data_IF_197710814302
#
_entry.id   IF_197710814302
#
_cell.length_a   1.000
_cell.length_b   1.000
_cell.length_c   1.000
_cell.angle_alpha   90.00
_cell.angle_beta   90.00
_cell.angle_gamma   90.00
#
_symmetry.space_group_name_H-M   'P 1'
#
loop_
_entity.id
_entity.type
_entity.pdbx_description
1 polymer ?
#
# COMPACT_ATOMS: atom_id res chain seq x y z
N UNK A 1 6.72 -29.30 -17.82
CA UNK A 1 5.53 -29.33 -17.28
C UNK A 1 4.63 -27.93 -17.76
N UNK A 2 3.09 -28.10 -17.77
CA UNK A 2 1.95 -26.86 -18.17
C UNK A 2 2.76 -25.82 -16.92
N UNK A 3 2.68 -24.41 -17.29
CA UNK A 3 2.93 -23.44 -16.03
C UNK A 3 1.46 -23.84 -15.17
N UNK A 4 2.09 -23.45 -13.51
CA UNK A 4 1.25 -23.61 -12.89
C UNK A 4 0.36 -22.35 -13.20
N UNK A 5 -1.06 -22.31 -12.55
CA UNK A 5 -1.94 -21.23 -12.86
C UNK A 5 -2.23 -20.88 -11.03
N UNK A 6 -1.63 -19.22 -11.29
CA UNK A 6 -1.51 -18.45 -10.23
C UNK A 6 -2.98 -17.48 -10.31
N UNK A 7 -4.09 -17.72 -8.84
CA UNK A 7 -5.10 -16.52 -8.70
C UNK A 7 -4.38 -15.26 -8.09
N UNK A 8 -4.35 -14.31 -8.71
CA UNK A 8 -4.01 -13.06 -8.15
C UNK A 8 -5.30 -11.92 -7.78
N UNK A 9 -5.48 -12.11 -6.29
CA UNK A 9 -6.47 -11.36 -6.15
C UNK A 9 -6.11 -9.64 -5.91
N UNK A 10 -6.85 -8.89 -6.77
CA UNK A 10 -6.90 -7.41 -6.34
C UNK A 10 -8.40 -6.91 -6.31
N UNK A 11 -8.67 -5.97 -5.38
CA UNK A 11 -9.70 -5.49 -4.75
C UNK A 11 -9.80 -4.04 -5.00
N UNK A 12 -8.76 -3.12 -4.56
CA UNK A 12 -9.06 -1.35 -4.55
C UNK A 12 -8.01 -1.15 -5.45
N UNK A 13 -7.61 0.42 -5.55
CA UNK A 13 -6.31 0.77 -5.69
C UNK A 13 -5.05 0.57 -5.39
N UNK A 14 -4.66 0.56 -3.99
CA UNK A 14 -3.71 0.06 -3.04
C UNK A 14 -3.09 -1.45 -3.66
N UNK A 15 -4.43 -2.50 -4.26
CA UNK A 15 -3.99 -3.87 -3.95
C UNK A 15 -3.34 -3.89 -5.71
N UNK A 16 -3.90 -3.05 -6.91
CA UNK A 16 -3.17 -3.17 -8.18
C UNK A 16 -1.77 -2.41 -8.49
N UNK A 17 -1.64 -1.82 -7.35
CA UNK A 17 0.14 -1.41 -7.16
C UNK A 17 1.22 -2.37 -6.45
N UNK A 18 0.57 -3.50 -5.73
CA UNK A 18 0.88 -5.08 -5.12
C UNK A 18 0.78 -5.42 -5.91
N UNK A 19 -0.04 -5.78 -6.66
CA UNK A 19 0.00 -7.13 -7.59
C UNK A 19 0.44 -6.97 -9.05
N UNK A 20 0.64 -6.01 -9.34
CA UNK A 20 1.20 -5.72 -10.93
C UNK A 20 2.59 -6.18 -10.52
N UNK A 21 3.30 -5.68 -9.94
CA UNK A 21 4.72 -6.46 -10.05
C UNK A 21 4.51 -7.78 -10.13
N UNK A 22 4.29 -8.36 -9.56
CA UNK A 22 4.00 -9.76 -9.52
C UNK A 22 3.55 -10.11 -10.29
N UNK A 23 1.94 -9.80 -11.11
CA UNK A 23 1.83 -9.85 -12.08
C UNK A 23 2.83 -9.90 -13.39
N UNK A 24 3.29 -9.30 -13.49
CA UNK A 24 4.54 -8.87 -14.73
C UNK A 24 5.53 -10.40 -14.51
N UNK A 25 6.03 -10.43 -12.82
CA UNK A 25 7.25 -11.16 -12.78
C UNK A 25 6.96 -12.73 -12.92
N UNK A 26 5.68 -12.68 -12.93
CA UNK A 26 4.60 -14.55 -13.39
C UNK A 26 4.33 -14.47 -14.44
N UNK A 27 4.41 -13.73 -15.03
CA UNK A 27 3.92 -13.56 -16.57
C UNK A 27 5.06 -13.41 -17.28
N UNK A 28 6.24 -13.06 -17.01
CA UNK A 28 7.71 -13.00 -17.68
C UNK A 28 8.32 -14.65 -17.59
N UNK A 29 7.78 -15.96 -16.44
CA UNK A 29 8.02 -16.91 -16.07
C UNK A 29 7.53 -17.88 -16.98
N UNK A 30 8.20 -18.61 -17.19
CA UNK A 30 7.65 -20.14 -18.07
C UNK A 30 6.96 -21.24 -17.25
N UNK A 31 7.66 -20.64 -15.44
CA UNK A 31 6.62 -21.70 -14.97
C UNK A 31 5.27 -21.44 -14.37
N UNK A 32 4.79 -19.94 -14.40
CA UNK A 32 4.14 -19.74 -14.43
C UNK A 32 2.77 -18.86 -15.07
N UNK A 33 1.55 -19.48 -14.87
CA UNK A 33 0.39 -18.46 -15.52
C UNK A 33 -0.70 -17.64 -14.42
N UNK A 34 -0.19 -16.82 -14.48
CA UNK A 34 -0.97 -15.78 -13.32
C UNK A 34 -2.57 -15.30 -14.01
N UNK A 35 -3.35 -15.75 -13.21
CA UNK A 35 -4.98 -15.09 -13.39
C UNK A 35 -5.53 -13.78 -12.67
N UNK A 36 -5.75 -12.60 -13.23
CA UNK A 36 -6.17 -11.53 -12.06
C UNK A 36 -7.33 -11.86 -11.77
N UNK A 37 -7.80 -11.15 -10.53
CA UNK A 37 -9.16 -11.64 -10.41
C UNK A 37 -9.74 -10.19 -9.28
N UNK A 38 -10.37 -9.37 -9.93
CA UNK A 38 -10.63 -7.95 -9.41
C UNK A 38 -12.25 -8.31 -9.01
N UNK A 39 -11.88 -8.10 -7.62
CA UNK A 39 -13.30 -8.42 -6.48
C UNK A 39 -14.42 -7.08 -6.58
N UNK A 40 -13.88 -5.97 -7.11
CA UNK A 40 -14.77 -5.03 -7.64
C UNK A 40 -14.90 -4.28 -6.48
N UNK A 41 -14.43 -3.94 -5.29
CA UNK A 41 -14.77 -3.06 -4.14
C UNK A 41 -14.86 -1.88 -4.36
N UNK A 42 -14.18 -0.88 -5.46
CA UNK A 42 -14.84 0.26 -5.40
C UNK A 42 -15.30 0.49 -6.97
N UNK A 43 -16.27 1.30 -7.08
CA UNK A 43 -16.65 1.33 -8.26
C UNK A 43 -16.76 2.67 -8.59
N UNK A 44 -15.50 2.66 -9.68
CA UNK A 44 -15.37 4.05 -9.74
C UNK A 44 -14.44 2.87 -11.36
N UNK A 45 -15.36 2.84 -12.56
CA UNK A 45 -14.96 2.72 -13.86
C UNK A 45 -13.58 3.38 -14.50
N UNK A 46 -13.83 4.26 -14.22
CA UNK A 46 -12.75 5.17 -15.04
C UNK A 46 -11.37 5.10 -13.95
N UNK A 47 -11.52 5.49 -12.47
CA UNK A 47 -10.28 5.57 -11.53
C UNK A 47 -9.40 4.26 -11.74
N UNK A 48 -9.98 2.90 -11.85
CA UNK A 48 -9.70 1.50 -12.23
C UNK A 48 -9.53 1.30 -13.30
N UNK A 49 -9.45 1.75 -14.04
CA UNK A 49 -8.81 1.89 -16.03
C UNK A 49 -7.56 2.73 -16.47
N UNK A 50 -7.41 3.82 -15.44
CA UNK A 50 -6.22 4.51 -15.39
C UNK A 50 -5.11 3.89 -14.77
N UNK A 51 -5.70 3.01 -13.49
CA UNK A 51 -4.38 2.81 -12.95
C UNK A 51 -3.82 1.43 -13.32
N UNK A 52 -4.90 0.40 -13.85
CA UNK A 52 -4.33 -0.65 -14.65
C UNK A 52 -3.60 -0.13 -16.01
N UNK A 53 -4.11 0.74 -16.37
CA UNK A 53 -3.08 1.26 -17.48
C UNK A 53 -1.59 1.97 -17.38
N UNK A 54 -1.48 2.44 -16.07
CA UNK A 54 -0.33 3.10 -15.70
C UNK A 54 0.58 2.19 -15.56
N UNK A 55 -0.05 0.93 -14.97
CA UNK A 55 0.87 -0.47 -14.01
C UNK A 55 1.19 -1.17 -15.33
N UNK A 56 0.73 -1.24 -16.72
CA UNK A 56 0.52 -1.86 -17.94
C UNK A 56 -0.01 -3.10 -17.16
N UNK A 57 -0.95 -3.54 -16.58
CA UNK A 57 -1.73 -4.60 -15.74
C UNK A 57 -2.89 -4.75 -17.30
N UNK A 58 -2.75 -6.11 -17.55
CA UNK A 58 -4.19 -6.69 -18.21
C UNK A 58 -5.98 -5.91 -17.89
N UNK A 59 -6.72 -6.41 -18.91
CA UNK A 59 -8.07 -6.52 -18.15
C UNK A 59 -8.32 -7.48 -17.15
N UNK A 60 -8.66 -7.63 -16.45
CA UNK A 60 -8.75 -8.69 -15.21
C UNK A 60 -9.37 -9.61 -15.64
N UNK A 61 -8.74 -11.22 -15.64
CA UNK A 61 -9.42 -12.29 -16.22
C UNK A 61 -11.26 -12.45 -15.81
N UNK A 62 -11.15 -12.10 -14.64
CA UNK A 62 -12.69 -12.24 -13.56
C UNK A 62 -12.49 -10.90 -12.61
N UNK A 63 -14.43 -10.54 -12.68
CA UNK A 63 -14.73 -9.31 -12.42
C UNK A 63 -15.77 -9.79 -11.21
N UNK A 64 -15.65 -9.63 -10.25
CA UNK A 64 -16.74 -10.32 -9.21
C UNK A 64 -18.29 -9.26 -8.93
N UNK A 65 -17.58 -7.85 -9.24
CA UNK A 65 -19.11 -6.96 -9.21
C UNK A 65 -19.35 -6.63 -8.13
N UNK A 66 -18.56 -6.57 -6.59
CA UNK A 66 -18.83 -6.54 -5.58
C UNK A 66 -19.40 -5.37 -4.86
N UNK A 67 -18.71 -4.28 -5.20
CA UNK A 67 -19.30 -3.17 -4.95
C UNK A 67 -18.73 -2.46 -3.71
N UNK A 68 -19.52 -1.47 -3.12
CA UNK A 68 -19.60 -1.01 -2.17
C UNK A 68 -20.71 -1.87 -0.91
N UNK A 69 -20.41 -1.62 0.00
CA UNK A 69 -21.59 -2.43 1.07
C UNK A 69 -20.53 -2.36 2.95
N UNK A 70 -21.70 -3.23 3.80
CA UNK A 70 -20.49 -3.04 4.74
C UNK A 70 -19.84 -4.23 4.56
N UNK A 71 -19.15 -4.43 6.20
CA UNK A 71 -18.05 -5.46 5.83
C UNK A 71 -18.33 -6.65 5.94
N UNK A 72 -19.02 -7.16 6.34
CA UNK A 72 -19.82 -8.32 6.67
C UNK A 72 -20.92 -9.13 5.09
N UNK A 73 -21.11 -8.07 4.51
CA UNK A 73 -21.42 -7.91 2.96
C UNK A 73 -20.39 -8.32 2.33
N UNK A 74 -20.05 -7.53 2.31
CA UNK A 74 -18.57 -7.60 0.94
C UNK A 74 -17.62 -8.73 0.99
N UNK A 75 -17.36 -9.25 2.40
CA UNK A 75 -16.50 -10.08 2.50
C UNK A 75 -17.35 -11.49 2.38
N UNK A 76 -18.81 -11.64 2.56
CA UNK A 76 -19.42 -12.57 2.06
C UNK A 76 -19.68 -12.82 0.92
N UNK A 77 -20.06 -12.03 0.03
CA UNK A 77 -19.99 -11.75 -1.17
C UNK A 77 -18.95 -12.05 -2.26
N UNK A 78 -17.49 -11.63 -1.61
CA UNK A 78 -16.50 -11.93 -2.42
C UNK A 78 -16.04 -13.57 -1.86
N UNK A 79 -16.36 -13.97 -1.20
CA UNK A 79 -16.36 -15.77 -0.66
C UNK A 79 -16.91 -16.44 -1.42
N UNK A 80 -18.69 -15.58 -1.74
CA UNK A 80 -19.35 -16.93 -2.44
C UNK A 80 -18.83 -16.83 -4.02
N UNK A 81 -18.57 -15.23 -4.72
CA UNK A 81 -18.22 -15.22 -6.12
C UNK A 81 -17.22 -15.91 -6.30
N UNK A 82 -15.82 -15.28 -5.21
CA UNK A 82 -14.72 -15.92 -5.85
C UNK A 82 -14.85 -17.61 -5.35
N UNK A 83 -15.44 -18.09 -4.48
CA UNK A 83 -15.56 -19.64 -4.23
C UNK A 83 -15.75 -20.75 -6.10
N UNK A 84 -17.13 -19.97 -6.64
CA UNK A 84 -17.23 -20.48 -7.40
C UNK A 84 -16.32 -20.16 -8.60
N UNK A 85 -15.44 -19.09 -8.53
CA UNK A 85 -14.31 -19.66 -9.56
C UNK A 85 -12.96 -20.38 -9.56
N UNK A 86 -13.12 -20.19 -7.92
CA UNK A 86 -12.15 -20.89 -7.44
C UNK A 86 -12.47 -22.81 -7.46
N UNK A 87 -13.66 -22.98 -7.79
CA UNK A 87 -13.80 -24.22 -8.17
C UNK A 87 -14.38 -24.84 -9.41
N UNK A 88 -14.80 -24.09 -9.87
CA UNK A 88 -14.81 -23.74 -11.75
C UNK A 88 -13.58 -24.07 -12.29
N UNK A 89 -12.48 -23.02 -11.97
CA UNK A 89 -10.91 -22.87 -12.48
C UNK A 89 -9.96 -23.03 -11.06
N UNK A 90 -9.64 -24.29 -10.76
CA UNK A 90 -8.89 -24.14 -9.49
C UNK A 90 -7.50 -23.74 -9.91
N UNK A 91 -7.00 -23.13 -8.38
CA UNK A 91 -5.11 -22.39 -9.05
C UNK A 91 -4.44 -23.59 -8.48
N UNK A 92 -3.43 -23.83 -8.38
CA UNK A 92 -2.25 -24.23 -8.31
C UNK A 92 -1.67 -23.49 -6.76
N UNK A 93 -2.12 -21.77 -6.74
CA UNK A 93 -1.52 -21.14 -5.74
C UNK A 93 -2.34 -19.74 -5.98
N UNK A 94 -2.87 -19.49 -4.86
CA UNK A 94 -4.02 -18.77 -4.58
C UNK A 94 -2.69 -17.32 -3.95
N UNK A 95 -2.89 -16.10 -4.77
CA UNK A 95 -1.91 -14.81 -3.99
C UNK A 95 -2.96 -13.80 -3.29
N UNK A 96 -3.13 -13.73 -1.92
CA UNK A 96 -3.62 -12.39 -1.55
C UNK A 96 -3.13 -11.38 -1.07
N UNK A 97 -3.40 -10.01 -1.26
CA UNK A 97 -2.21 -9.09 -0.75
C UNK A 97 -2.83 -7.94 0.01
N UNK A 98 -2.44 -7.57 1.19
CA UNK A 98 -2.74 -6.71 2.11
C UNK A 98 -3.46 -6.68 2.77
N UNK A 99 -4.58 -6.05 3.31
CA UNK A 99 -5.33 -6.52 4.77
C UNK A 99 -6.98 -5.88 4.38
N UNK A 100 -7.45 -5.57 2.90
CA UNK A 100 -8.60 -5.01 2.71
C UNK A 100 -9.72 -6.55 2.86
N UNK A 101 -11.02 -6.60 3.00
CA UNK A 101 -12.30 -7.28 2.72
C UNK A 101 -11.67 -8.43 1.81
N UNK A 102 -11.60 -8.28 0.89
CA UNK A 102 -11.55 -9.31 -0.01
C UNK A 102 -10.18 -10.16 0.00
N UNK A 103 -9.23 -9.59 0.60
CA UNK A 103 -8.00 -10.16 0.65
C UNK A 103 -8.69 -11.27 2.07
N UNK A 104 -9.45 -11.24 3.29
CA UNK A 104 -9.47 -12.60 3.84
C UNK A 104 -10.11 -12.76 3.67
N UNK A 105 -11.40 -12.36 3.08
CA UNK A 105 -12.61 -13.49 2.43
C UNK A 105 -11.81 -14.33 1.33
N UNK A 106 -10.94 -14.07 -0.30
CA UNK A 106 -10.43 -15.03 -0.61
C UNK A 106 -9.45 -15.58 0.19
N UNK A 107 -8.98 -15.16 1.22
CA UNK A 107 -7.74 -16.39 1.94
C UNK A 107 -8.37 -17.23 2.46
N UNK A 108 -9.65 -17.37 3.59
CA UNK A 108 -10.40 -18.12 3.61
C UNK A 108 -11.49 -18.99 2.79
N UNK A 109 -11.86 -18.94 1.28
CA UNK A 109 -11.95 -19.70 0.34
C UNK A 109 -10.70 -20.48 0.12
N UNK A 110 -9.38 -20.08 -0.25
CA UNK A 110 -8.37 -20.99 -0.31
C UNK A 110 -8.15 -21.82 0.40
N UNK A 111 -8.08 -21.32 2.13
CA UNK A 111 -8.03 -22.62 2.86
C UNK A 111 -9.15 -23.89 2.99
N UNK A 112 -10.30 -23.22 2.84
CA UNK A 112 -11.36 -23.86 2.59
C UNK A 112 -11.31 -24.85 1.75
N UNK A 113 -11.20 -24.81 0.96
CA UNK A 113 -11.07 -25.69 -0.85
C UNK A 113 -9.65 -26.12 -0.80
N UNK A 114 -8.33 -26.17 0.28
CA UNK A 114 -7.21 -26.65 0.06
C UNK A 114 -6.65 -25.89 -0.90
N UNK A 115 -6.75 -25.14 -1.51
CA UNK A 115 -5.85 -24.37 -1.93
C UNK A 115 -5.02 -23.80 -1.69
N UNK A 116 -3.20 -23.92 -1.77
CA UNK A 116 -2.02 -23.17 -1.44
C UNK A 116 -2.08 -21.83 -1.50
N UNK A 117 -2.34 -20.68 -0.33
CA UNK A 117 -2.54 -19.85 -0.29
C UNK A 117 -1.21 -19.05 0.46
N UNK A 118 -0.79 -17.97 -0.34
CA UNK A 118 0.38 -17.11 0.27
C UNK A 118 -0.35 -15.58 0.44
N UNK A 119 -0.39 -15.07 1.65
CA UNK A 119 -0.49 -13.62 1.98
C UNK A 119 1.20 -12.69 1.56
N UNK A 120 0.98 -11.78 1.06
CA UNK A 120 2.07 -10.70 0.46
C UNK A 120 1.07 -9.55 1.34
N UNK A 121 2.94 -8.97 1.86
CA UNK A 121 2.79 -7.85 3.07
C UNK A 121 1.85 -8.70 4.51
N UNK A 122 2.36 -9.72 4.61
CA UNK A 122 1.95 -10.45 6.25
C UNK A 122 2.43 -9.91 7.54
N UNK A 123 2.00 -10.00 8.31
CA UNK A 123 2.83 -9.42 9.48
C UNK A 123 2.82 -8.61 9.81
N UNK A 124 2.10 -7.25 9.13
CA UNK A 124 1.98 -5.82 9.66
C UNK A 124 1.06 -5.88 10.93
N UNK A 125 1.05 -5.49 12.09
CA UNK A 125 0.54 -4.85 13.10
C UNK A 125 0.58 -3.86 13.57
N UNK A 126 -0.67 -3.13 13.46
CA UNK A 126 -0.99 -2.01 14.13
C UNK A 126 -1.74 -1.72 15.73
N UNK A 127 -1.96 -3.20 16.20
CA UNK A 127 -2.28 -3.47 17.71
C UNK A 127 -3.56 -3.35 18.13
N UNK A 128 -3.95 -1.78 17.01
CA UNK A 128 -5.81 -1.21 16.87
C UNK A 128 -6.94 -2.38 16.64
N UNK A 129 -7.49 -2.86 17.43
CA UNK A 129 -8.60 -4.18 17.03
C UNK A 129 -9.76 -3.48 16.56
N UNK A 130 -9.71 -2.37 16.95
CA UNK A 130 -10.60 -1.14 16.18
C UNK A 130 -10.95 -1.24 14.45
N UNK A 131 -9.58 -1.26 14.42
CA UNK A 131 -9.62 -0.94 13.10
C UNK A 131 -10.13 -2.78 12.05
N UNK A 132 -10.92 -2.59 10.95
CA UNK A 132 -11.18 -3.53 10.75
C UNK A 132 -10.00 -4.40 10.11
N UNK A 133 -9.27 -3.40 9.38
CA UNK A 133 -7.54 -4.36 8.66
C UNK A 133 -6.92 -5.00 9.62
N UNK A 134 -7.07 -4.37 10.63
CA UNK A 134 -6.42 -5.10 12.03
C UNK A 134 -6.51 -6.80 11.73
N UNK A 135 -8.23 -6.47 11.97
CA UNK A 135 -8.68 -8.00 12.12
C UNK A 135 -8.31 -9.07 10.81
N UNK A 136 -8.88 -8.46 9.91
CA UNK A 136 -8.41 -8.95 8.53
C UNK A 136 -6.81 -9.33 8.44
N UNK A 137 -5.80 -8.59 8.81
CA UNK A 137 -4.34 -9.04 8.70
C UNK A 137 -4.45 -10.37 9.71
N UNK A 138 -4.87 -10.06 11.18
CA UNK A 138 -4.68 -11.49 12.12
C UNK A 138 -5.22 -12.60 11.80
N UNK A 139 -6.87 -12.50 10.85
CA UNK A 139 -7.64 -13.66 10.05
C UNK A 139 -6.37 -14.36 8.41
N UNK A 140 -6.27 -13.13 7.98
CA UNK A 140 -5.41 -13.90 7.15
C UNK A 140 -4.03 -14.80 6.92
N UNK A 141 -3.54 -13.94 7.84
CA UNK A 141 -1.92 -14.59 8.00
C UNK A 141 -2.51 -16.01 9.21
N UNK A 142 -3.68 -16.25 9.91
CA UNK A 142 -3.58 -17.41 10.58
C UNK A 142 -4.00 -18.47 9.56
N UNK A 143 -4.50 -18.26 8.11
CA UNK A 143 -5.07 -19.17 7.56
C UNK A 143 -4.36 -19.25 6.30
N UNK A 144 -3.13 -18.39 6.04
CA UNK A 144 -2.39 -18.53 4.62
C UNK A 144 -1.11 -19.45 5.03
N UNK A 145 -1.13 -20.26 3.73
CA UNK A 145 -0.23 -21.70 3.93
C UNK A 145 1.35 -20.74 3.86
N UNK A 146 1.83 -19.53 3.34
CA UNK A 146 3.00 -18.90 3.19
C UNK A 146 2.60 -17.35 3.72
N UNK A 147 3.58 -16.67 3.83
CA UNK A 147 3.79 -15.36 4.29
C UNK A 147 4.51 -14.21 3.74
N UNK A 148 4.33 -13.59 3.19
CA UNK A 148 5.32 -13.19 2.43
C UNK A 148 5.75 -11.51 3.46
N UNK A 149 6.84 -11.57 4.35
CA UNK A 149 6.74 -10.18 4.70
C UNK A 149 7.53 -8.95 4.05
N UNK A 150 6.86 -7.76 4.62
CA UNK A 150 8.27 -6.56 4.13
C UNK A 150 9.06 -6.22 4.98
N UNK A 151 9.21 -6.62 6.27
CA UNK A 151 10.27 -6.14 7.10
C UNK A 151 10.51 -7.16 8.52
N UNK A 152 11.61 -7.00 8.82
CA UNK A 152 12.12 -7.87 10.17
C UNK A 152 10.87 -7.75 11.36
N UNK A 153 10.85 -6.56 11.72
CA UNK A 153 9.12 -6.43 13.11
C UNK A 153 7.82 -7.39 12.32
N UNK A 154 8.00 -7.49 10.93
CA UNK A 154 6.37 -8.33 10.41
C UNK A 154 6.98 -9.79 10.72
N UNK A 155 7.97 -10.14 10.49
CA UNK A 155 8.56 -11.55 11.14
C UNK A 155 8.48 -11.82 12.37
N UNK A 156 8.81 -10.92 13.28
CA UNK A 156 9.04 -10.92 14.60
C UNK A 156 7.24 -11.19 15.00
N UNK A 157 6.33 -10.50 14.42
CA UNK A 157 5.05 -9.79 14.62
C UNK A 157 4.29 -11.78 15.11
N UNK A 158 4.59 -12.07 13.56
CA UNK A 158 4.24 -13.92 13.23
C UNK A 158 5.18 -14.61 13.93
N UNK A 159 6.19 -14.52 14.40
CA UNK A 159 6.80 -15.78 15.45
C UNK A 159 5.86 -15.00 16.69
N UNK A 160 5.80 -14.38 17.63
CA UNK A 160 5.40 -14.02 18.46
C UNK A 160 3.90 -14.80 18.69
N UNK A 161 3.27 -14.60 17.32
CA UNK A 161 1.37 -14.93 17.26
C UNK A 161 1.76 -16.63 17.03
N UNK A 162 2.79 -17.48 17.05
CA UNK A 162 3.03 -18.95 16.93
C UNK A 162 3.24 -19.66 15.35
N UNK A 163 3.14 -18.47 14.54
CA UNK A 163 3.30 -19.08 13.15
C UNK A 163 4.78 -19.64 12.92
N UNK A 164 4.77 -20.89 12.66
CA UNK A 164 6.10 -21.58 11.73
C UNK A 164 6.75 -20.82 11.02
N UNK A 165 8.20 -20.91 11.51
CA UNK A 165 9.26 -20.11 10.69
C UNK A 165 9.23 -20.25 9.05
N UNK A 166 9.36 -21.59 8.68
CA UNK A 166 8.94 -22.19 7.56
C UNK A 166 8.34 -21.99 6.38
N UNK A 167 6.99 -21.08 7.17
CA UNK A 167 5.99 -20.82 6.95
C UNK A 167 6.33 -18.94 6.06
N UNK A 168 7.58 -18.24 6.96
CA UNK A 168 7.38 -17.01 6.54
C UNK A 168 8.88 -16.85 5.54
N UNK A 169 8.44 -15.99 5.01
CA UNK A 169 9.34 -15.61 3.83
C UNK A 169 9.39 -14.20 3.66
N UNK A 170 11.21 -13.63 4.24
CA UNK A 170 11.00 -12.34 3.82
C UNK A 170 11.47 -11.40 2.25
N UNK A 171 10.09 -11.16 1.87
CA UNK A 171 10.55 -10.76 0.56
C UNK A 171 11.17 -9.29 0.11
N UNK A 172 11.01 -8.90 1.26
CA UNK A 172 10.57 -6.77 1.18
C UNK A 172 9.34 -6.18 1.03
N UNK A 173 9.35 -4.89 0.12
CA UNK A 173 8.48 -3.97 0.37
C UNK A 173 7.87 -3.81 -1.14
N UNK A 174 6.85 -4.40 -1.57
CA UNK A 174 6.48 -5.11 -2.76
C UNK A 174 5.74 -3.37 -3.46
N UNK A 175 5.67 -2.45 -2.95
CA UNK A 175 5.04 -1.01 -3.26
C UNK A 175 6.26 -0.65 -4.46
N UNK A 176 7.71 -1.04 -3.76
CA UNK A 176 8.68 0.15 -4.05
C UNK A 176 9.22 -0.76 -5.37
N UNK A 177 8.50 -1.80 -5.74
CA UNK A 177 8.78 -2.59 -7.28
C UNK A 177 7.59 -1.39 -7.92
N UNK A 178 6.98 -1.24 -7.89
CA UNK A 178 5.45 -0.62 -8.63
C UNK A 178 6.17 0.83 -8.73
N UNK A 179 6.65 1.50 -7.50
CA UNK A 179 7.78 2.91 -7.76
C UNK A 179 8.89 2.74 -8.67
N UNK A 180 9.66 1.69 -8.80
CA UNK A 180 10.27 1.35 -9.25
C UNK A 180 10.24 1.29 -10.95
N UNK A 181 9.01 0.43 -11.48
CA UNK A 181 8.39 0.47 -12.66
C UNK A 181 7.80 2.20 -12.94
N UNK A 182 7.47 2.72 -12.32
CA UNK A 182 6.97 3.52 -12.66
C UNK A 182 7.62 4.79 -12.55
N UNK A 183 9.12 4.81 -12.09
CA UNK A 183 10.15 5.60 -11.84
C UNK A 183 10.27 6.45 -13.20
N UNK A 184 10.19 5.50 -14.65
CA UNK A 184 10.28 6.76 -15.70
C UNK A 184 9.51 7.44 -15.89
N UNK A 185 8.13 6.69 -15.77
CA UNK A 185 7.01 8.03 -16.32
C UNK A 185 7.09 9.26 -14.87
N UNK A 186 7.25 8.85 -13.97
CA UNK A 186 7.01 9.87 -12.57
C UNK A 186 8.51 11.07 -12.65
N UNK A 187 9.74 10.53 -13.79
CA UNK A 187 10.40 11.73 -13.73
C UNK A 187 10.26 12.25 -15.35
N UNK A 188 9.33 12.28 -16.20
CA UNK A 188 8.64 12.34 -17.36
C UNK A 188 7.79 13.50 -16.87
N UNK A 189 6.73 13.05 -15.42
CA UNK A 189 5.70 13.85 -15.71
C UNK A 189 6.02 15.37 -15.05
N UNK A 190 7.06 15.58 -14.20
CA UNK A 190 7.84 17.07 -14.40
C UNK A 190 7.02 17.72 -13.49
N UNK A 191 6.41 17.30 -12.51
CA UNK A 191 5.06 17.96 -12.00
C UNK A 191 5.69 19.34 -11.28
N UNK A 192 6.84 18.90 -10.35
CA UNK A 192 7.77 20.38 -9.66
C UNK A 192 7.73 21.41 -10.72
N UNK A 193 8.23 21.37 -11.78
CA UNK A 193 8.48 22.58 -13.06
C UNK A 193 7.30 22.92 -13.31
N UNK A 194 5.96 22.31 -13.28
CA UNK A 194 4.67 22.00 -14.14
C UNK A 194 3.81 23.40 -12.90
N UNK A 195 4.16 23.24 -11.87
CA UNK A 195 3.39 24.17 -10.82
C UNK A 195 4.92 25.31 -10.10
N UNK A 196 5.58 25.35 -11.17
CA UNK A 196 6.50 26.73 -10.56
C UNK A 196 7.43 26.92 -9.30
N UNK A 197 7.94 25.31 -9.00
CA UNK A 197 8.22 25.01 -7.58
C UNK A 197 10.22 24.21 -8.30
N UNK A 198 10.49 24.33 -9.38
CA UNK A 198 11.51 24.06 -9.98
C UNK A 198 13.22 24.83 -8.79
N UNK A 199 13.68 23.59 -8.50
CA UNK A 199 14.87 24.47 -7.40
C UNK A 199 14.42 25.50 -6.37
N UNK A 200 13.27 24.80 -5.82
CA UNK A 200 13.01 25.63 -4.42
C UNK A 200 12.48 24.52 -3.72
N UNK A 201 12.64 24.51 -2.29
CA UNK A 201 12.53 23.74 -1.13
C UNK A 201 10.73 23.82 -1.01
N UNK A 202 10.26 22.49 -0.78
CA UNK A 202 8.60 22.87 -0.41
C UNK A 202 8.43 21.30 0.39
N UNK A 203 7.16 21.57 0.60
CA UNK A 203 6.65 20.65 1.51
C UNK A 203 5.05 19.72 0.70
N UNK A 204 4.97 18.97 0.37
CA UNK A 204 3.54 18.46 0.13
C UNK A 204 3.06 17.98 1.37
N UNK A 205 1.66 17.99 1.32
CA UNK A 205 0.66 17.92 2.26
C UNK A 205 -0.41 16.86 2.03
N UNK A 206 -0.89 15.98 2.70
CA UNK A 206 -2.13 14.81 2.20
C UNK A 206 -2.76 14.29 3.23
N UNK A 207 -4.25 14.50 3.39
CA UNK A 207 -4.49 14.45 4.93
C UNK A 207 -6.12 13.58 4.13
N UNK A 208 -6.48 13.11 4.99
CA UNK A 208 -8.08 12.46 4.63
C UNK A 208 -8.40 11.44 5.15
N UNK A 209 -7.70 10.86 6.49
CA UNK A 209 -8.25 10.00 7.35
C UNK A 209 -9.39 10.82 7.65
N UNK A 210 -10.42 9.67 8.15
CA UNK A 210 -11.92 10.50 9.42
C UNK A 210 -11.50 10.92 10.89
N UNK A 211 -11.01 10.71 11.20
CA UNK A 211 -10.48 11.02 12.78
C UNK A 211 -9.58 12.24 12.61
N UNK A 212 -9.23 12.66 11.43
CA UNK A 212 -7.95 13.95 10.75
C UNK A 212 -9.38 15.04 10.10
N UNK A 213 -9.94 14.77 9.66
CA UNK A 213 -11.03 15.97 8.83
C UNK A 213 -12.46 15.72 8.95
N UNK A 214 -13.01 14.65 9.41
CA UNK A 214 -14.43 15.00 9.40
C UNK A 214 -15.39 15.34 10.49
N UNK A 215 -14.70 16.14 11.39
CA UNK A 215 -14.80 17.15 12.06
C UNK A 215 -14.08 18.28 12.66
N UNK A 216 -14.96 19.41 12.97
CA UNK A 216 -14.02 20.90 12.65
C UNK A 216 -12.87 21.40 14.01
N UNK A 217 -13.16 20.45 14.85
CA UNK A 217 -12.12 20.58 15.98
C UNK A 217 -10.54 20.10 15.11
N UNK A 218 -10.67 18.98 15.05
CA UNK A 218 -9.41 18.10 14.97
C UNK A 218 -8.92 18.91 13.48
N UNK A 219 -9.70 18.76 12.39
CA UNK A 219 -9.48 19.53 11.25
C UNK A 219 -9.37 20.91 11.32
N UNK A 220 -9.31 21.82 12.35
CA UNK A 220 -9.17 23.33 12.49
C UNK A 220 -7.27 23.38 13.04
N UNK A 221 -7.26 22.38 14.03
CA UNK A 221 -5.86 22.23 14.61
C UNK A 221 -4.87 21.74 13.23
N UNK A 222 -5.32 21.03 12.18
CA UNK A 222 -4.40 20.33 11.36
C UNK A 222 -3.96 22.22 10.51
N UNK A 223 -4.85 22.64 10.04
CA UNK A 223 -5.16 23.85 9.31
C UNK A 223 -3.98 24.92 9.99
N UNK A 224 -4.29 24.89 11.13
CA UNK A 224 -3.13 26.23 11.87
C UNK A 224 -1.96 25.39 12.11
N UNK A 225 -1.43 23.76 11.94
CA UNK A 225 -0.41 23.64 11.93
C UNK A 225 0.61 23.70 10.63
N UNK A 226 -0.66 23.72 9.55
CA UNK A 226 -0.05 23.71 8.06
C UNK A 226 0.35 25.62 7.71
N UNK A 227 -0.37 26.47 8.69
CA UNK A 227 -0.26 27.72 8.04
C UNK A 227 1.11 27.93 9.15
N UNK A 228 1.57 27.22 10.43
CA UNK A 228 2.68 27.32 10.97
C UNK A 228 3.45 27.04 9.80
N UNK A 229 3.81 25.44 9.25
CA UNK A 229 4.96 24.72 8.53
C UNK A 229 5.09 25.95 7.04
N UNK A 230 3.85 26.66 6.63
CA UNK A 230 3.83 27.12 5.45
C UNK A 230 4.71 28.58 5.70
N UNK A 231 5.22 29.10 6.91
CA UNK A 231 5.69 30.31 7.08
C UNK A 231 7.15 29.55 6.96
N UNK A 232 8.00 28.36 6.80
CA UNK A 232 9.31 27.94 6.89
C UNK A 232 9.19 27.23 5.34
N UNK A 233 8.28 26.35 4.78
CA UNK A 233 8.43 25.52 3.46
C UNK A 233 7.21 25.51 3.34
N UNK A 234 7.14 26.28 1.82
CA UNK A 234 5.97 26.08 1.07
C UNK A 234 5.52 25.12 0.97
N UNK A 235 3.95 25.02 1.06
CA UNK A 235 3.03 23.69 1.17
C UNK A 235 2.52 23.74 -0.20
N UNK A 236 2.19 22.52 -0.91
CA UNK A 236 1.33 22.11 -1.53
C UNK A 236 0.31 20.71 -1.36
N UNK A 237 -0.40 21.11 -1.15
CA UNK A 237 -1.49 20.57 -0.93
C UNK A 237 -2.63 20.22 -1.95
N UNK A 238 -2.26 18.67 -2.44
CA UNK A 238 -3.49 18.22 -3.47
C UNK A 238 -4.39 17.51 -2.05
N UNK A 239 -5.75 18.30 -2.35
CA UNK A 239 -6.73 18.11 -1.97
C UNK A 239 -7.66 17.24 -1.82
N UNK A 240 -7.63 15.80 -0.96
CA UNK A 240 -8.48 14.96 -1.35
C UNK A 240 -10.14 14.96 -1.43
N UNK A 241 -10.49 14.76 -2.50
CA UNK A 241 -12.28 15.11 -2.27
C UNK A 241 -13.26 15.11 -0.69
N UNK A 242 -12.89 14.14 -0.13
CA UNK A 242 -13.12 13.78 1.37
C UNK A 242 -12.99 15.30 2.07
N UNK A 243 -11.36 15.58 1.87
CA UNK A 243 -10.68 16.87 2.65
C UNK A 243 -11.22 17.88 2.46
N UNK A 244 -12.16 17.88 0.74
CA UNK A 244 -11.96 19.38 0.20
C UNK A 244 -13.45 19.60 0.61
N UNK A 245 -14.72 18.50 0.85
CA UNK A 245 -16.02 18.83 1.16
C UNK A 245 -15.81 19.28 2.56
N UNK A 246 -14.90 19.02 3.20
CA UNK A 246 -14.98 18.94 4.77
C UNK A 246 -14.48 20.74 5.02
N UNK A 247 -13.30 21.02 4.28
CA UNK A 247 -12.67 22.34 4.59
C UNK A 247 -13.46 23.46 4.11
N UNK A 248 -14.50 23.27 3.37
CA UNK A 248 -15.85 23.84 2.13
C UNK A 248 -16.60 24.03 3.41
N UNK A 249 -17.11 22.44 4.27
CA UNK A 249 -18.17 23.18 5.36
C UNK A 249 -17.74 23.41 6.16
N UNK A 250 -16.25 23.69 6.78
CA UNK A 250 -16.13 24.30 8.07
C UNK A 250 -15.79 25.89 7.81
N UNK A 251 -15.63 26.44 6.49
CA UNK A 251 -15.23 27.39 5.86
C UNK A 251 -13.46 27.63 6.16
N UNK A 252 -12.57 26.55 5.94
CA UNK A 252 -11.10 26.64 6.57
C UNK A 252 -10.32 26.75 5.11
N UNK A 253 -11.00 26.71 4.35
CA UNK A 253 -9.80 26.53 2.81
C UNK A 253 -9.18 27.88 2.45
N UNK A 254 -9.96 28.87 2.65
CA UNK A 254 -9.60 30.44 2.76
C UNK A 254 -8.35 30.38 3.65
N UNK A 255 -8.99 30.22 4.86
CA UNK A 255 -7.54 30.41 6.22
C UNK A 255 -6.05 29.80 5.37
N UNK A 256 -6.28 28.77 4.49
CA UNK A 256 -4.84 28.12 4.14
C UNK A 256 -4.51 29.13 2.86
N UNK A 257 -5.37 29.14 1.82
CA UNK A 257 -4.83 29.97 0.76
C UNK A 257 -4.09 31.49 1.17
N UNK A 258 -4.98 31.80 2.37
CA UNK A 258 -4.42 33.66 3.07
C UNK A 258 -2.83 33.17 3.25
N UNK A 259 -3.23 32.13 4.21
CA UNK A 259 -1.72 31.52 4.44
C UNK A 259 -0.24 31.27 3.49
N UNK A 260 -1.14 31.22 2.15
CA UNK A 260 0.40 31.15 0.90
C UNK A 260 0.28 29.62 0.68
N UNK A 261 -0.99 28.35 1.27
CA UNK A 261 -0.82 27.26 1.05
C UNK A 261 -1.69 26.76 -0.22
N UNK A 262 -0.88 26.45 -1.04
CA UNK A 262 -1.43 26.23 -2.52
C UNK A 262 -2.54 24.73 -2.16
N UNK A 263 -3.36 24.74 -2.29
CA UNK A 263 -4.36 23.75 -2.53
C UNK A 263 -4.63 23.35 -4.07
N UNK A 264 -4.66 22.48 -4.73
CA UNK A 264 -4.44 21.71 -6.01
C UNK A 264 -5.50 20.44 -5.79
N UNK A 265 -5.97 20.46 -7.04
CA UNK A 265 -6.80 19.09 -7.80
C UNK A 265 -5.90 17.90 -7.28
N UNK A 266 -6.79 16.71 -6.66
CA UNK A 266 -6.43 15.11 -6.59
C UNK A 266 -5.04 14.81 -8.02
N UNK A 267 -4.20 14.55 -8.03
CA UNK A 267 -3.24 14.22 -8.82
C UNK A 267 -3.44 12.91 -9.19
N UNK A 268 -2.86 12.31 -10.45
CA UNK A 268 -2.64 10.73 -10.76
C UNK A 268 -1.58 10.48 -10.03
N UNK A 269 -1.83 8.76 -9.74
CA UNK A 269 0.03 8.60 -8.83
C UNK A 269 1.32 8.92 -9.39
N UNK A 270 1.45 8.72 -10.79
CA UNK A 270 2.36 9.56 -11.22
C UNK A 270 2.84 10.85 -10.96
N UNK A 271 2.08 11.43 -11.62
CA UNK A 271 1.82 13.09 -11.13
C UNK A 271 2.18 13.14 -9.45
N UNK A 272 1.57 12.80 -8.82
CA UNK A 272 1.43 13.01 -7.29
C UNK A 272 3.10 12.20 -6.71
N UNK A 273 3.47 11.17 -7.38
CA UNK A 273 4.76 10.88 -6.91
C UNK A 273 6.06 12.17 -7.51
N UNK A 274 5.54 12.50 -8.79
CA UNK A 274 6.84 13.21 -8.99
C UNK A 274 6.95 14.46 -8.30
N UNK A 275 5.52 15.09 -8.18
CA UNK A 275 5.51 16.64 -6.99
C UNK A 275 6.34 15.72 -5.22
N UNK A 276 6.12 14.48 -5.11
CA UNK A 276 6.75 14.31 -4.01
C UNK A 276 8.22 14.00 -3.71
N UNK A 277 8.91 12.89 -4.94
CA UNK A 277 10.26 13.17 -5.18
C UNK A 277 10.96 14.52 -5.28
N UNK A 278 10.37 15.31 -5.67
CA UNK A 278 10.98 16.45 -5.65
C UNK A 278 10.88 17.26 -4.23
N UNK A 279 9.89 16.77 -3.47
CA UNK A 279 9.71 17.76 -2.20
C UNK A 279 11.30 17.95 -1.25
N UNK A 280 10.88 18.45 -0.36
CA UNK A 280 11.78 18.30 1.15
C UNK A 280 11.22 18.23 2.00
N UNK A 281 9.93 17.41 2.35
CA UNK A 281 9.08 17.09 3.10
C UNK A 281 7.99 16.70 2.53
N UNK A 282 7.77 16.10 4.10
CA UNK A 282 6.10 15.15 3.47
C UNK A 282 5.19 15.28 4.73
N UNK A 283 3.96 16.01 4.50
CA UNK A 283 3.14 15.93 5.61
C UNK A 283 1.71 15.14 5.50
N UNK A 284 1.41 14.53 5.94
CA UNK A 284 0.79 13.14 6.00
C UNK A 284 -0.31 12.29 6.80
N UNK A 285 -1.23 11.96 6.66
CA UNK A 285 -1.94 10.89 6.98
C UNK A 285 -1.91 9.21 6.25
N UNK A 286 -1.19 9.45 5.24
CA UNK A 286 -1.18 7.98 4.65
C UNK A 286 -0.34 6.77 4.89
N UNK A 287 -1.04 5.73 5.24
CA UNK A 287 0.13 4.59 5.28
C UNK A 287 0.97 4.33 4.66
N UNK A 288 0.83 3.96 2.82
CA UNK A 288 1.45 3.80 1.94
C UNK A 288 2.87 4.63 2.09
N UNK A 289 2.24 6.12 1.66
CA UNK A 289 3.16 7.10 1.83
C UNK A 289 4.66 7.60 2.38
N UNK A 290 4.35 6.64 3.98
CA UNK A 290 5.43 6.80 5.01
C UNK A 290 6.04 5.64 4.27
N UNK A 291 6.03 4.70 3.23
CA UNK A 291 7.17 3.94 2.63
C UNK A 291 7.63 3.89 1.58
N UNK A 292 6.66 5.04 0.62
CA UNK A 292 7.65 5.26 -0.63
C UNK A 292 8.62 6.51 -0.16
N UNK A 293 8.08 7.54 0.69
CA UNK A 293 9.10 8.44 1.30
C UNK A 293 10.52 7.95 1.97
N UNK A 294 9.96 6.63 2.89
CA UNK A 294 11.12 6.28 3.38
C UNK A 294 12.28 5.87 2.42
N UNK A 295 11.64 5.10 1.00
CA UNK A 295 12.50 5.16 0.53
C UNK A 295 13.35 5.57 -0.26
N UNK A 296 12.92 6.80 -0.51
CA UNK A 296 13.47 8.27 -1.25
C UNK A 296 13.82 8.98 -0.52
N UNK A 297 13.76 8.67 0.65
CA UNK A 297 15.07 9.52 1.69
C UNK A 297 14.48 10.63 1.96
N UNK A 298 13.30 10.66 2.45
CA UNK A 298 12.19 12.48 2.25
C UNK A 298 11.86 12.26 3.77
N UNK A 299 11.90 13.37 4.44
CA UNK A 299 11.67 13.42 5.64
C UNK A 299 10.20 13.45 5.91
N UNK A 300 9.31 12.33 6.69
CA UNK A 300 7.60 12.43 6.13
C UNK A 300 7.36 12.38 7.75
N UNK A 301 6.47 13.34 7.72
CA UNK A 301 5.72 13.74 8.97
C UNK A 301 3.86 12.82 8.82
N UNK A 302 4.13 11.78 10.26
CA UNK A 302 2.90 11.64 9.95
C UNK A 302 1.81 12.03 10.99
N UNK A 303 0.84 12.14 10.70
CA UNK A 303 -0.12 12.91 11.97
C UNK A 303 -0.93 11.84 11.76
N UNK A 304 -0.70 10.69 12.52
CA UNK A 304 -1.36 9.44 13.58
C UNK A 304 -0.93 9.16 14.64
N UNK A 305 -1.40 8.60 15.68
CA UNK A 305 -1.29 8.19 17.26
C UNK A 305 -0.21 7.07 17.24
N UNK A 306 -0.50 6.16 15.30
CA UNK A 306 0.25 4.75 15.59
C UNK A 306 0.52 4.71 14.10
N UNK A 307 0.97 3.62 13.98
CA UNK A 307 1.63 3.35 12.48
C UNK A 307 1.44 1.75 12.52
N UNK A 308 1.16 0.59 11.44
CA UNK A 308 1.47 -0.41 10.79
C UNK A 308 2.87 -0.71 10.62
N UNK A 309 3.54 0.72 10.67
CA UNK A 309 4.96 0.60 9.65
C UNK A 309 5.96 1.12 10.69
N UNK A 310 5.98 0.28 12.07
CA UNK A 310 7.06 0.68 12.67
C UNK A 310 8.44 1.33 12.37
N UNK A 311 8.70 0.13 11.00
CA UNK A 311 10.35 0.26 10.59
C UNK A 311 10.40 1.49 9.67
N UNK A 312 9.08 1.97 9.34
CA UNK A 312 9.45 3.55 8.80
C UNK A 312 9.83 5.05 9.47
N UNK A 313 10.09 4.22 10.70
CA UNK A 313 10.13 4.86 12.05
C UNK A 313 11.58 4.44 12.38
N UNK A 314 11.79 3.48 12.75
CA UNK A 314 13.05 2.64 13.39
C UNK A 314 14.10 3.05 12.32
N UNK A 315 14.72 2.90 10.98
CA UNK A 315 15.31 2.72 9.98
C UNK A 315 14.95 3.79 9.06
N UNK A 316 13.76 4.16 8.85
CA UNK A 316 13.14 5.15 7.96
C UNK A 316 13.06 6.88 8.38
N UNK A 317 12.51 7.56 6.81
CA UNK A 317 12.71 8.82 7.50
C UNK A 317 10.94 9.40 8.18
N UNK A 318 10.60 8.77 8.77
CA UNK A 318 8.30 8.36 9.22
C UNK A 318 9.24 9.00 10.37
N UNK A 319 8.01 9.90 11.29
CA UNK A 319 8.09 10.36 12.39
C UNK A 319 6.68 10.59 13.04
N UNK A 320 6.40 9.83 13.62
CA UNK A 320 4.65 10.40 13.90
C UNK A 320 4.71 11.68 14.41
N UNK A 321 3.61 12.59 14.15
CA UNK A 321 3.60 14.02 14.65
C UNK A 321 2.26 14.21 15.15
N UNK A 322 2.24 15.09 16.12
CA UNK A 322 0.78 15.72 16.68
C UNK A 322 1.07 17.21 15.71
N UNK A 323 -0.21 17.65 15.58
CA UNK A 323 -0.36 18.92 15.56
C UNK A 323 0.83 19.71 16.32
N UNK A 324 0.54 20.35 17.50
CA UNK A 324 1.27 20.94 18.26
C UNK A 324 2.74 21.00 17.92
N UNK A 325 3.45 20.50 17.74
CA UNK A 325 4.83 19.48 17.31
C UNK A 325 5.13 19.80 16.00
N UNK A 326 4.22 19.37 14.91
CA UNK A 326 4.95 19.57 13.63
C UNK A 326 5.87 20.34 12.88
N UNK A 327 5.67 22.00 13.29
CA UNK A 327 6.58 22.37 12.78
C UNK A 327 8.06 22.70 13.49
N UNK A 328 8.13 22.28 14.55
CA UNK A 328 9.80 22.15 15.67
C UNK A 328 9.72 21.20 14.67
N UNK A 329 9.23 19.59 14.48
CA UNK A 329 9.99 18.20 13.57
C UNK A 329 10.42 18.81 12.29
N UNK A 330 9.21 19.37 11.08
CA UNK A 330 9.73 20.38 10.47
C UNK A 330 11.11 20.60 10.19
N UNK A 331 11.22 22.07 11.19
CA UNK A 331 12.57 22.36 11.25
C UNK A 331 13.73 22.08 11.79
N UNK A 332 13.83 20.76 12.37
CA UNK A 332 14.71 19.89 12.49
C UNK A 332 14.98 18.99 11.24
N UNK A 333 14.02 18.42 11.01
CA UNK A 333 14.56 17.59 10.04
C UNK A 333 15.26 18.30 8.17
N UNK A 334 14.76 19.53 8.08
CA UNK A 334 15.28 20.64 7.22
C UNK A 334 16.58 20.63 7.31
N UNK A 335 17.76 20.67 8.35
CA UNK A 335 18.79 20.62 8.88
C UNK A 335 19.70 19.11 8.94
N UNK A 336 18.73 18.01 8.97
CA UNK A 336 19.38 16.59 8.89
C UNK A 336 20.26 17.01 7.35
N UNK A 337 21.69 15.67 7.82
CA UNK A 337 22.06 15.01 6.52
C UNK A 337 21.73 13.78 6.16
N UNK A 338 20.67 14.35 4.81
CA UNK A 338 19.73 12.89 4.26
C UNK A 338 20.85 11.97 3.86
N UNK A 339 21.98 11.54 3.62
CA UNK A 339 23.19 10.67 3.19
C UNK A 339 22.80 9.98 3.92
N UNK A 340 23.05 10.10 5.99
CA UNK A 340 22.88 9.17 6.73
C UNK A 340 21.41 8.69 6.79
N UNK A 341 20.61 8.62 5.97
CA UNK A 341 19.30 7.87 6.03
C UNK A 341 19.57 6.48 5.46
N UNK A 342 19.05 5.36 6.53
CA UNK A 342 19.18 3.95 6.15
C UNK A 342 17.91 3.46 5.50
N UNK A 343 17.85 2.82 4.63
CA UNK A 343 17.18 1.84 3.74
C UNK A 343 16.56 0.42 4.42
N UNK A 344 15.37 0.58 4.98
CA UNK A 344 15.19 -1.22 5.14
C UNK A 344 15.70 -2.22 4.60
N UNK A 345 16.37 -3.37 5.09
CA UNK A 345 16.66 -4.64 4.30
C UNK A 345 15.56 -5.10 3.44
N UNK A 346 15.98 -5.16 2.37
CA UNK A 346 15.35 -5.61 1.08
C UNK A 346 14.33 -4.48 0.23
N UNK A 347 14.44 -3.41 0.73
CA UNK A 347 13.67 -2.32 -0.12
C UNK A 347 14.44 -1.18 -0.99
N UNK A 348 14.16 -2.59 -1.69
CA UNK A 348 15.03 -2.13 -2.78
C UNK A 348 14.87 -2.53 -4.24
N UNK A 349 13.48 -2.54 -3.77
CA UNK A 349 12.46 -2.71 -5.45
C UNK A 349 12.65 -4.30 -6.47
N UNK A 350 13.08 -5.24 -5.84
CA UNK A 350 13.16 -6.18 -5.65
C UNK A 350 12.30 -7.36 -5.44
N UNK A 351 11.37 -6.97 -4.83
CA UNK A 351 10.56 -7.65 -4.20
C UNK A 351 9.94 -8.64 -4.83
N UNK A 352 9.06 -8.94 -6.16
CA UNK A 352 8.43 -9.80 -7.16
C UNK A 352 9.37 -10.74 -7.46
N UNK A 353 10.93 -10.52 -7.60
CA UNK A 353 11.95 -11.52 -8.07
C UNK A 353 12.13 -11.98 -6.70
N UNK A 354 11.84 -12.16 -5.68
CA UNK A 354 12.25 -12.61 -4.24
C UNK A 354 10.92 -13.92 -4.04
N UNK A 355 9.73 -13.07 -4.48
CA UNK A 355 8.21 -13.66 -4.15
C UNK A 355 8.38 -14.74 -5.34
N UNK A 356 8.70 -14.89 -6.59
CA UNK A 356 9.04 -15.70 -7.47
C UNK A 356 9.79 -16.80 -7.20
N UNK A 357 11.03 -16.16 -6.57
CA UNK A 357 11.99 -16.88 -6.02
C UNK A 357 11.81 -18.28 -5.06
N UNK A 358 10.75 -17.65 -4.50
CA UNK A 358 9.99 -18.45 -3.14
C UNK A 358 8.92 -19.36 -3.36
N UNK A 359 8.20 -18.78 -4.77
CA UNK A 359 6.87 -19.79 -5.18
C UNK A 359 7.66 -20.77 -5.67
N UNK A 360 8.66 -20.64 -6.74
CA UNK A 360 9.67 -22.01 -7.43
C UNK A 360 10.41 -22.67 -6.78
N UNK A 361 10.59 -22.62 -5.37
CA UNK A 361 11.20 -23.55 -4.44
C UNK A 361 10.30 -24.34 -3.46
N UNK A 362 8.89 -23.20 -3.54
CA UNK A 362 8.10 -24.09 -2.78
C UNK A 362 7.16 -24.86 -3.61
N UNK A 363 6.97 -24.89 -4.97
CA UNK A 363 6.49 -25.74 -5.99
C UNK A 363 6.78 -26.67 -6.26
N UNK A 364 8.66 -26.78 -6.54
CA UNK A 364 9.58 -28.40 -6.74
C UNK A 364 9.60 -29.01 -5.16
N UNK A 365 9.23 -28.30 -4.28
CA UNK A 365 9.18 -28.99 -2.47
C UNK A 365 8.16 -30.34 -2.80
N UNK A 366 7.00 -29.44 -3.15
CA UNK A 366 5.83 -29.98 -2.86
C UNK A 366 5.60 -31.56 -3.91
N UNK A 367 6.63 -31.47 -5.20
CA UNK A 367 6.28 -32.24 -5.85
C UNK A 367 7.42 -33.48 -5.55
N UNK A 368 8.58 -32.75 -4.93
CA UNK A 368 9.42 -33.95 -4.43
C UNK A 368 8.81 -34.90 -3.54
N UNK A 369 7.79 -34.18 -2.27
CA UNK A 369 7.17 -34.95 -1.14
C UNK A 369 5.98 -35.91 -1.86
N UNK A 370 5.33 -35.34 -2.95
CA UNK A 370 3.98 -36.11 -3.77
C UNK A 370 4.79 -37.50 -4.44
N UNK A 371 5.71 -37.33 -5.00
CA UNK A 371 6.51 -38.46 -5.62
C UNK A 371 6.86 -39.25 -4.62
N UNK A 372 7.75 -38.82 -3.57
CA UNK A 372 8.03 -39.39 -2.35
C UNK A 372 6.85 -40.58 -1.70
N UNK A 373 5.89 -39.74 -1.95
CA UNK A 373 4.50 -40.43 -1.14
C UNK A 373 4.24 -41.80 -2.05
N UNK A 374 4.08 -41.18 -3.58
CA UNK A 374 3.67 -42.31 -4.32
C UNK A 374 4.61 -43.67 -5.01
N UNK A 375 5.84 -43.72 -4.13
CA UNK A 375 7.15 -44.74 -4.19
C UNK A 375 7.30 -45.66 -3.26
#
# INVERSE_FOLDING_TARGET
MPPQTVHLIAAARPNFMKVAPLWHALKASPDFAPVLIHTGQHYDANMSGEILKDLGLPDPDFHLGIGSGGHAEQTGRVMIEYGRIAEAHRPDWLIVVGDVNSTVAAALVGAKLGIPTVHLEAGLRSGDRTMPEEINRLATDAVSDVLWTPSPDADRNLLAEGIPAERITRVGNIMLDSFERTRPAIAAAREPEALGLAGRPYCVATLHRPSNVDTAGPLRHLVDCLRAVQQRLPIVFPVHPRTAARLAEFGLAASLEEAGVRLIEPLSYIRFMSLVAGSAAVVTDSGGLQEETTYLGIPCFTLRENTERPITIEQGTNRLATPAGLDGLVAAALREDRARLKRPEFWDGNTAARCLADLRRRSHGSERLARRAAA
#
